data_IF_399451727097
#
_entry.id   IF_399451727097
#
_cell.length_a   1.000
_cell.length_b   1.000
_cell.length_c   1.000
_cell.angle_alpha   90.00
_cell.angle_beta   90.00
_cell.angle_gamma   90.00
#
_symmetry.space_group_name_H-M   'P 1'
#
loop_
_entity.id
_entity.type
_entity.pdbx_description
1 polymer ?
#
# COMPACT_ATOMS: atom_id res chain seq x y z
N UNK A 1 -9.22 -13.40 -18.17
CA UNK A 1 -8.85 -12.72 -17.26
C UNK A 1 -7.66 -12.13 -16.79
N UNK A 2 -7.08 -11.31 -16.33
CA UNK A 2 -5.14 -11.20 -16.00
C UNK A 2 -5.36 -11.17 -14.95
N UNK A 3 -4.40 -11.42 -13.85
CA UNK A 3 -3.71 -11.58 -12.88
C UNK A 3 -3.56 -10.34 -12.56
N UNK A 4 -3.82 -9.78 -11.11
CA UNK A 4 -3.20 -8.85 -10.26
C UNK A 4 -2.76 -9.18 -9.06
N UNK A 5 -1.37 -9.13 -8.72
CA UNK A 5 -0.98 -9.86 -7.22
C UNK A 5 -1.15 -8.17 -6.84
N UNK A 6 -1.42 -8.01 -5.59
CA UNK A 6 -0.57 -6.75 -4.86
C UNK A 6 -0.20 -7.43 -3.42
N UNK A 7 0.84 -6.78 -3.09
CA UNK A 7 2.17 -6.78 -1.75
C UNK A 7 2.26 -5.69 -1.14
N UNK A 8 1.39 -5.56 -0.21
CA UNK A 8 1.42 -4.36 0.70
C UNK A 8 2.71 -4.37 1.74
N UNK A 9 3.44 -3.44 1.63
CA UNK A 9 4.52 -2.89 1.98
C UNK A 9 4.76 -1.62 3.12
N UNK A 10 5.42 -1.95 4.40
CA UNK A 10 4.91 -0.97 5.78
C UNK A 10 5.89 0.22 5.56
N UNK A 11 6.68 -0.06 4.53
CA UNK A 11 7.43 1.48 4.59
C UNK A 11 8.10 1.55 5.51
N UNK A 12 7.25 2.86 6.37
CA UNK A 12 7.73 3.89 7.59
C UNK A 12 7.10 3.17 8.64
N UNK A 13 6.33 2.55 8.49
CA UNK A 13 5.79 1.36 9.90
C UNK A 13 6.70 0.34 9.68
N UNK A 14 7.64 -0.01 8.95
CA UNK A 14 8.43 -0.87 8.69
C UNK A 14 9.64 -1.50 10.26
N UNK A 15 10.11 -0.22 11.27
CA UNK A 15 10.78 -0.53 12.28
C UNK A 15 9.46 -1.15 12.96
N UNK A 16 8.46 -0.92 13.53
CA UNK A 16 7.85 -0.93 14.46
C UNK A 16 6.83 -2.52 14.52
N UNK A 17 7.29 -2.91 12.90
CA UNK A 17 6.62 -4.53 12.82
C UNK A 17 6.70 -4.98 12.31
N UNK A 18 6.48 -5.96 12.38
CA UNK A 18 7.16 -7.69 11.49
C UNK A 18 6.87 -6.82 10.01
N UNK A 19 8.22 -7.31 8.98
CA UNK A 19 7.85 -6.73 7.54
C UNK A 19 8.27 -8.14 7.00
N UNK A 20 7.85 -8.22 5.53
CA UNK A 20 8.27 -10.18 4.76
C UNK A 20 10.04 -9.47 4.34
N UNK A 21 10.63 -10.70 4.95
CA UNK A 21 12.05 -11.12 4.67
C UNK A 21 12.07 -11.28 3.15
N UNK A 22 13.52 -10.49 2.53
CA UNK A 22 13.41 -10.20 1.26
C UNK A 22 13.74 -11.57 0.50
N UNK A 23 13.67 -12.93 1.40
CA UNK A 23 13.97 -13.94 0.65
C UNK A 23 12.40 -14.24 0.39
N UNK A 24 11.56 -14.43 0.91
CA UNK A 24 10.06 -14.52 0.64
C UNK A 24 9.61 -13.54 -0.41
N UNK A 25 10.12 -11.81 -0.78
CA UNK A 25 9.58 -11.35 -2.00
C UNK A 25 10.10 -11.56 -3.26
N UNK A 26 11.43 -11.59 -3.52
CA UNK A 26 12.21 -12.10 -4.11
C UNK A 26 11.64 -13.23 -5.34
N UNK A 27 11.47 -14.31 -4.31
CA UNK A 27 10.45 -15.57 -5.72
C UNK A 27 9.58 -14.81 -6.42
N UNK A 28 8.36 -14.26 -6.00
CA UNK A 28 7.57 -13.32 -6.35
C UNK A 28 7.88 -13.03 -7.85
N UNK A 29 9.33 -12.00 -8.05
CA UNK A 29 9.52 -11.32 -8.77
C UNK A 29 10.30 -12.33 -9.95
N UNK A 30 10.42 -13.33 -10.05
CA UNK A 30 11.38 -14.34 -10.38
C UNK A 30 9.99 -15.58 -11.31
N UNK A 31 9.37 -15.38 -10.24
CA UNK A 31 7.88 -16.48 -11.04
C UNK A 31 6.59 -15.46 -11.96
N UNK A 32 6.97 -14.48 -11.54
CA UNK A 32 5.73 -13.55 -12.29
C UNK A 32 6.13 -13.01 -14.15
N UNK A 33 5.40 -12.79 -15.08
CA UNK A 33 5.85 -13.02 -16.47
C UNK A 33 5.63 -11.40 -17.30
N UNK A 34 4.54 -11.29 -16.28
CA UNK A 34 4.20 -9.62 -16.79
C UNK A 34 4.70 -8.79 -16.06
N UNK A 35 4.22 -7.43 -15.68
CA UNK A 35 4.59 -6.02 -15.40
C UNK A 35 4.66 -5.95 -14.29
N UNK A 36 5.97 -5.44 -13.69
CA UNK A 36 6.29 -5.27 -12.25
C UNK A 36 5.90 -3.82 -11.89
N UNK A 37 5.68 -3.47 -10.78
CA UNK A 37 5.61 -2.55 -10.57
C UNK A 37 5.60 -2.06 -8.92
N UNK A 38 6.97 -0.87 -8.35
CA UNK A 38 6.91 -0.85 -7.29
C UNK A 38 6.85 0.44 -6.90
N UNK A 39 6.43 0.86 -5.48
CA UNK A 39 6.22 2.10 -5.16
C UNK A 39 7.50 3.33 -5.09
N UNK A 40 7.41 4.30 -5.70
CA UNK A 40 8.38 5.50 -5.73
C UNK A 40 8.90 5.64 -4.24
N UNK A 41 8.63 5.33 -3.05
CA UNK A 41 8.94 5.69 -1.84
C UNK A 41 10.30 4.82 -1.93
N UNK A 42 10.96 4.98 -0.72
CA UNK A 42 12.48 4.63 -0.47
C UNK A 42 12.18 3.91 0.93
N UNK A 43 12.19 2.20 0.45
CA UNK A 43 12.51 1.52 1.72
C UNK A 43 13.69 0.73 1.67
N UNK A 44 14.20 -0.15 2.32
CA UNK A 44 15.24 -1.16 2.60
C UNK A 44 14.96 -2.58 1.36
N UNK A 45 13.20 -2.57 2.07
CA UNK A 45 12.63 -3.71 1.11
C UNK A 45 12.41 -3.81 -0.24
N UNK A 46 12.19 -1.81 -1.05
CA UNK A 46 12.14 -1.73 -1.86
C UNK A 46 13.41 -1.43 -2.71
N UNK A 47 14.76 -0.83 -2.24
CA UNK A 47 15.89 -1.12 -2.51
C UNK A 47 16.43 -2.54 -3.08
N UNK A 48 16.20 -3.58 -1.58
CA UNK A 48 16.61 -4.87 -1.90
C UNK A 48 15.69 -5.33 -3.28
N UNK A 49 14.14 -5.17 -3.51
CA UNK A 49 13.54 -5.37 -4.77
C UNK A 49 14.19 -5.02 -6.29
N UNK A 50 14.45 -3.55 -6.28
CA UNK A 50 15.23 -2.94 -7.32
C UNK A 50 16.90 -3.37 -7.56
N UNK A 51 17.52 -3.80 -6.43
CA UNK A 51 18.58 -4.42 -6.61
C UNK A 51 18.62 -6.00 -7.78
N UNK A 52 17.20 -6.42 -7.23
CA UNK A 52 16.74 -7.75 -8.08
C UNK A 52 16.99 -7.77 -9.74
N UNK A 53 17.42 -8.36 -10.39
CA UNK A 53 17.24 -8.35 -11.83
C UNK A 53 16.05 -7.84 -12.71
N UNK A 54 15.19 -8.52 -12.11
CA UNK A 54 13.66 -7.79 -12.73
C UNK A 54 13.13 -6.76 -12.01
N UNK A 55 13.73 -6.65 -10.62
CA UNK A 55 13.17 -5.27 -9.75
C UNK A 55 13.68 -4.07 -10.58
N UNK A 56 15.21 -4.10 -11.30
CA UNK A 56 15.73 -2.89 -11.65
C UNK A 56 15.18 -2.74 -12.69
N UNK A 57 14.13 -3.67 -13.25
CA UNK A 57 13.41 -2.98 -14.95
C UNK A 57 11.90 -2.91 -14.35
N UNK A 58 11.53 -2.74 -13.21
CA UNK A 58 10.22 -2.84 -12.82
C UNK A 58 9.89 -1.19 -12.34
N UNK A 59 8.45 -1.02 -13.29
CA UNK A 59 8.11 -0.14 -13.43
C UNK A 59 7.50 1.29 -11.34
N UNK A 60 7.64 1.91 -12.24
CA UNK A 60 7.40 2.79 -10.47
C UNK A 60 6.31 3.56 -10.92
N UNK A 61 5.02 3.31 -9.59
CA UNK A 61 3.83 3.98 -9.37
C UNK A 61 4.26 5.42 -9.17
N UNK A 62 3.11 6.01 -9.65
CA UNK A 62 2.98 7.29 -9.04
C UNK A 62 2.84 7.71 -7.69
N UNK A 63 3.72 8.73 -7.47
CA UNK A 63 3.79 8.78 -5.54
C UNK A 63 2.90 9.59 -5.54
N UNK A 64 2.28 8.85 -3.71
CA UNK A 64 1.50 9.78 -3.29
C UNK A 64 1.49 10.85 -2.36
N UNK A 65 2.59 11.44 -2.82
CA UNK A 65 3.35 12.76 -1.95
C UNK A 65 2.17 13.56 -1.64
N UNK A 66 1.48 13.67 -2.40
CA UNK A 66 -0.03 15.21 -2.52
C UNK A 66 -0.90 15.32 -1.39
N UNK A 67 -1.12 13.41 -1.45
CA UNK A 67 -2.47 13.17 -0.24
C UNK A 67 -2.02 12.11 1.20
N UNK A 68 -0.51 12.18 0.49
CA UNK A 68 0.03 11.59 1.84
C UNK A 68 -0.35 12.05 3.37
N UNK A 69 -0.58 11.39 4.35
CA UNK A 69 -0.55 11.72 5.77
C UNK A 69 0.30 10.49 6.36
N UNK A 70 1.42 11.35 7.26
CA UNK A 70 1.76 10.33 7.85
C UNK A 70 1.32 10.37 9.35
N UNK A 71 1.63 8.99 9.65
CA UNK A 71 0.93 8.92 11.52
C UNK A 71 1.78 10.01 12.32
N UNK A 72 1.14 10.70 12.75
CA UNK A 72 1.05 11.54 14.02
C UNK A 72 2.17 11.52 14.88
N UNK A 73 3.22 11.96 15.03
CA UNK A 73 4.87 12.09 15.41
C UNK A 73 4.34 13.12 16.84
N UNK A 74 3.56 12.49 17.99
CA UNK A 74 3.42 13.33 19.26
C UNK A 74 2.81 14.26 19.54
N UNK A 75 3.19 15.11 18.41
CA UNK A 75 2.76 16.59 18.79
C UNK A 75 1.30 17.23 18.57
N UNK A 76 0.88 17.67 19.60
CA UNK A 76 -0.66 18.09 20.04
C UNK A 76 -0.95 19.22 18.30
N UNK A 77 -2.41 18.94 18.03
CA UNK A 77 -2.51 19.17 16.63
C UNK A 77 -2.63 21.10 17.22
N UNK A 78 -3.05 22.18 16.25
CA UNK A 78 -3.27 23.31 16.08
C UNK A 78 -4.65 23.28 16.34
N UNK A 79 -5.55 22.53 16.06
CA UNK A 79 -7.03 22.04 15.89
C UNK A 79 -7.66 20.59 16.76
N UNK A 80 -9.16 20.80 17.71
CA UNK A 80 -9.06 19.39 17.96
C UNK A 80 -9.36 18.22 16.99
N UNK A 81 -9.67 18.49 16.00
CA UNK A 81 -9.34 17.51 14.62
C UNK A 81 -8.17 16.65 14.36
N UNK A 82 -7.21 17.52 14.56
CA UNK A 82 -5.68 17.13 14.96
C UNK A 82 -5.20 16.36 16.04
N UNK A 83 -5.91 16.77 16.80
CA UNK A 83 -5.96 16.21 18.12
C UNK A 83 -6.52 14.81 17.91
N UNK A 84 -7.87 14.45 17.49
CA UNK A 84 -8.61 13.46 17.25
C UNK A 84 -8.04 12.52 16.57
N UNK A 85 -7.37 12.82 15.37
CA UNK A 85 -6.55 11.93 14.46
C UNK A 85 -5.32 11.59 15.22
N UNK A 86 -4.43 12.46 15.72
CA UNK A 86 -3.46 11.94 16.81
C UNK A 86 -3.10 10.76 18.14
N UNK A 87 -4.97 10.59 18.68
CA UNK A 87 -5.41 10.00 19.43
C UNK A 87 -5.65 8.83 18.87
N UNK A 88 -6.57 8.92 17.67
CA UNK A 88 -6.71 7.41 16.78
C UNK A 88 -5.35 6.77 16.34
N UNK A 89 -4.46 7.57 15.48
CA UNK A 89 -3.64 6.98 15.39
C UNK A 89 -2.47 6.04 16.13
N UNK A 90 -2.91 6.89 17.27
CA UNK A 90 -2.20 6.07 18.46
C UNK A 90 -2.73 5.01 19.04
N UNK A 91 -4.13 4.54 18.99
CA UNK A 91 -4.97 3.38 19.70
C UNK A 91 -5.14 2.74 18.50
N UNK A 92 -5.13 3.13 16.85
CA UNK A 92 -4.78 2.61 16.23
C UNK A 92 -3.33 1.50 15.92
N UNK A 93 -2.30 2.32 16.38
CA UNK A 93 -0.77 1.43 16.38
C UNK A 93 -0.51 0.47 17.44
N UNK A 94 -1.70 0.56 18.79
CA UNK A 94 -1.66 -0.21 19.44
C UNK A 94 -2.61 -1.45 19.27
N UNK A 95 -3.43 -1.21 18.78
CA UNK A 95 -4.34 -2.11 18.22
C UNK A 95 -3.60 -2.85 16.55
N UNK A 96 -3.05 -2.35 15.78
CA UNK A 96 -2.10 -3.00 15.29
C UNK A 96 -1.09 -3.80 15.72
N UNK A 97 0.17 -3.18 17.12
CA UNK A 97 0.59 -4.32 17.85
C UNK A 97 0.10 -5.33 18.26
N UNK A 98 -1.09 -5.11 18.67
CA UNK A 98 -1.87 -6.51 19.16
C UNK A 98 -2.13 -7.53 18.11
N UNK A 99 -2.50 -6.87 16.75
CA UNK A 99 -2.88 -7.85 15.57
C UNK A 99 -1.74 -8.42 15.13
N UNK A 100 -0.65 -7.68 14.64
CA UNK A 100 0.36 -7.53 13.68
C UNK A 100 1.65 -8.56 14.43
N UNK A 101 1.08 -9.62 15.00
CA UNK A 101 2.02 -10.33 15.20
C UNK A 101 2.94 -11.13 14.21
N UNK A 102 2.53 -11.26 13.18
CA UNK A 102 3.57 -12.23 11.65
C UNK A 102 3.39 -11.26 10.27
N UNK A 103 4.18 -11.00 9.38
CA UNK A 103 4.20 -10.48 8.32
C UNK A 103 2.57 -11.34 6.83
N UNK A 104 2.81 -12.10 7.76
CA UNK A 104 0.98 -12.97 6.71
C UNK A 104 0.16 -11.79 6.92
N UNK A 105 -0.16 -10.71 8.12
CA UNK A 105 -1.66 -10.31 8.40
C UNK A 105 -1.00 -8.99 7.32
N UNK A 106 -0.29 -8.99 6.78
CA UNK A 106 -0.30 -7.67 6.20
C UNK A 106 -0.99 -7.42 4.79
N UNK A 107 -1.31 -8.21 4.52
CA UNK A 107 -2.57 -8.45 3.29
C UNK A 107 -3.48 -8.87 3.39
N UNK A 108 -4.01 -8.64 5.02
CA UNK A 108 -4.82 -9.43 5.16
C UNK A 108 -6.31 -8.36 5.09
N UNK A 109 -7.94 -8.28 5.19
CA UNK A 109 -8.58 -7.62 4.78
C UNK A 109 -8.90 -7.02 6.19
N UNK A 110 -8.46 -7.28 7.22
CA UNK A 110 -8.46 -7.00 8.38
C UNK A 110 -7.51 -5.18 8.35
N UNK A 111 -6.21 -5.71 7.84
CA UNK A 111 -5.56 -4.34 7.18
C UNK A 111 -5.93 -3.61 6.55
N UNK A 112 -6.93 -4.41 5.67
CA UNK A 112 -7.36 -2.93 4.62
C UNK A 112 -8.30 -2.37 5.45
N UNK A 113 -9.07 -2.79 6.24
CA UNK A 113 -10.31 -2.28 6.49
C UNK A 113 -9.89 -1.52 7.38
N UNK A 114 -8.51 -1.43 8.63
CA UNK A 114 -7.56 -0.52 9.41
C UNK A 114 -7.45 0.79 8.44
N UNK A 115 -6.83 0.46 7.90
CA UNK A 115 -6.39 2.01 6.97
C UNK A 115 -7.60 2.64 6.14
N UNK A 116 -8.68 1.81 5.35
CA UNK A 116 -9.59 2.71 4.91
C UNK A 116 -10.03 3.71 6.35
N UNK A 117 -10.52 3.13 7.34
CA UNK A 117 -11.60 3.69 8.65
C UNK A 117 -10.34 4.83 8.76
N UNK A 118 -9.19 4.46 8.92
CA UNK A 118 -7.71 5.80 9.11
C UNK A 118 -8.28 6.50 8.05
N UNK A 119 -7.85 6.36 6.83
CA UNK A 119 -8.37 7.37 5.41
C UNK A 119 -9.39 8.41 5.62
N UNK A 120 -10.60 7.49 6.84
CA UNK A 120 -11.97 8.56 6.83
C UNK A 120 -11.24 9.46 7.81
N UNK A 121 -10.64 9.09 8.64
CA UNK A 121 -10.34 10.38 10.12
C UNK A 121 -9.36 11.42 9.47
N UNK A 122 -8.65 11.49 8.78
CA UNK A 122 -7.52 12.01 8.44
C UNK A 122 -8.14 12.87 7.07
N UNK A 123 -9.65 12.54 5.99
CA UNK A 123 -10.05 13.65 5.23
C UNK A 123 -10.53 14.38 6.52
N UNK A 124 -11.41 13.67 7.31
CA UNK A 124 -12.13 14.31 8.00
C UNK A 124 -11.17 15.85 9.03
N UNK A 125 -9.93 15.65 9.01
CA UNK A 125 -8.78 16.23 10.10
C UNK A 125 -8.46 16.99 8.93
N UNK A 126 -7.86 17.06 8.33
CA UNK A 126 -7.09 17.74 6.62
C UNK A 126 -8.14 18.29 5.69
N UNK A 127 -9.08 18.23 5.84
CA UNK A 127 -10.58 18.29 5.22
C UNK A 127 -10.09 17.79 3.42
N UNK A 128 -11.32 18.64 2.26
CA UNK A 128 -11.06 18.13 0.97
C UNK A 128 -9.94 18.51 0.05
N UNK A 129 -9.21 18.57 0.43
CA UNK A 129 -8.19 19.44 -1.13
C UNK A 129 -7.21 18.22 -0.47
N UNK A 130 -6.69 17.29 0.60
CA UNK A 130 -5.74 16.35 0.92
C UNK A 130 -6.53 14.69 0.34
N UNK A 131 -8.25 14.99 0.71
CA UNK A 131 -8.57 13.68 0.29
C UNK A 131 -8.90 14.08 -1.48
N UNK A 132 -9.30 14.84 -2.19
CA UNK A 132 -8.65 14.90 -3.81
C UNK A 132 -7.68 14.88 -3.88
N UNK A 133 -6.69 14.80 -3.55
CA UNK A 133 -5.16 14.76 -3.55
C UNK A 133 -4.96 13.23 -3.92
N UNK A 134 -5.92 12.52 -2.46
CA UNK A 134 -5.26 10.92 -2.28
C UNK A 134 -5.82 10.37 -3.25
N UNK A 135 -7.27 10.66 -3.85
CA UNK A 135 -8.18 9.82 -4.73
C UNK A 135 -7.39 9.75 -5.93
N UNK A 136 -6.87 11.33 -6.13
CA UNK A 136 -6.71 11.36 -7.54
C UNK A 136 -5.54 11.12 -8.13
N UNK A 137 -4.26 10.62 -6.53
CA UNK A 137 -3.33 9.88 -7.25
C UNK A 137 -2.94 8.17 -6.80
N UNK A 138 -4.40 7.92 -6.17
CA UNK A 138 -4.78 6.39 -6.58
C UNK A 138 -5.30 6.11 -7.88
N UNK A 139 -6.26 6.76 -7.79
CA UNK A 139 -6.55 6.94 -9.48
C UNK A 139 -5.51 6.69 -10.54
N UNK A 140 -4.32 7.98 -10.37
CA UNK A 140 -3.76 7.47 -11.58
C UNK A 140 -2.57 5.93 -11.15
N UNK A 141 -2.65 5.49 -10.15
CA UNK A 141 -1.97 4.51 -10.11
C UNK A 141 -2.71 3.39 -10.54
N UNK A 142 -4.25 3.56 -10.50
CA UNK A 142 -4.80 2.28 -10.78
C UNK A 142 -4.93 2.38 -12.40
N UNK A 143 -4.83 3.45 -13.61
CA UNK A 143 -4.96 3.83 -14.43
C UNK A 143 -3.06 2.82 -14.82
N UNK A 144 -2.10 3.39 -14.72
CA UNK A 144 -1.10 3.12 -14.71
C UNK A 144 -1.06 1.27 -14.64
N UNK A 145 -1.43 0.98 -14.13
CA UNK A 145 -1.85 -0.61 -13.73
C UNK A 145 -2.92 -1.34 -14.91
N UNK A 146 -3.85 -0.38 -14.90
CA UNK A 146 -4.59 -0.90 -16.10
C UNK A 146 -4.16 -0.20 -17.50
N UNK A 147 -3.23 0.03 -18.10
CA UNK A 147 -2.61 -0.41 -19.33
C UNK A 147 -1.96 -1.32 -19.29
N UNK A 148 -1.45 -2.28 -18.66
CA UNK A 148 -1.22 -3.35 -18.59
C UNK A 148 -1.99 -4.43 -18.71
N UNK A 149 -2.84 -4.52 -17.66
CA UNK A 149 -4.63 -5.25 -18.05
C UNK A 149 -5.03 -5.25 -19.06
N UNK A 150 -5.37 -4.17 -20.21
CA UNK A 150 -5.59 -3.91 -20.96
C UNK A 150 -5.46 -4.48 -22.56
N UNK A 151 -3.68 -4.50 -22.22
CA UNK A 151 -2.57 -5.17 -23.23
C UNK A 151 -2.45 -6.88 -22.80
N UNK A 152 -3.54 -7.22 -21.83
CA UNK A 152 -3.18 -8.67 -21.43
C UNK A 152 -2.08 -9.16 -20.77
N UNK A 153 -1.35 -8.26 -20.12
CA UNK A 153 -0.37 -8.53 -19.28
C UNK A 153 -0.67 -8.62 -17.73
N UNK A 154 -0.21 -9.81 -17.08
CA UNK A 154 -0.54 -10.00 -15.64
C UNK A 154 0.21 -9.19 -15.01
N UNK A 155 0.01 -8.30 -13.57
CA UNK A 155 0.68 -7.09 -12.98
C UNK A 155 0.84 -8.22 -11.31
N UNK A 156 2.07 -7.47 -11.38
CA UNK A 156 2.65 -8.01 -9.93
C UNK A 156 3.27 -6.06 -9.57
N UNK A 157 2.33 -5.82 -8.21
CA UNK A 157 2.57 -4.59 -7.66
C UNK A 157 2.96 -4.63 -6.51
N UNK A 158 3.71 -4.14 -6.00
CA UNK A 158 4.28 -4.08 -4.48
C UNK A 158 3.85 -2.57 -4.29
N UNK A 159 3.10 -2.37 -3.05
CA UNK A 159 2.61 -0.96 -2.97
C UNK A 159 2.47 -0.56 -1.18
N UNK A 160 2.48 0.94 -0.82
CA UNK A 160 2.08 1.20 0.55
C UNK A 160 1.21 0.69 1.13
N UNK A 161 1.12 0.10 2.56
CA UNK A 161 -0.09 -0.45 3.31
C UNK A 161 -0.94 0.17 3.58
N UNK A 162 -0.66 1.61 3.52
CA UNK A 162 -1.78 2.87 3.68
C UNK A 162 -2.66 3.40 2.53
N UNK A 163 -1.90 2.12 1.08
CA UNK A 163 -2.62 2.80 -0.30
C UNK A 163 -3.55 1.08 -0.56
N UNK A 164 -3.41 0.02 0.11
CA UNK A 164 -3.30 -0.91 -0.79
C UNK A 164 -4.94 -1.62 -0.68
N UNK A 165 -5.87 -0.94 0.53
CA UNK A 165 -7.13 -1.43 0.25
C UNK A 165 -8.13 -0.49 -0.43
N UNK A 166 -7.45 0.38 -0.65
CA UNK A 166 -8.14 1.15 -2.66
C UNK A 166 -8.00 0.50 -3.67
N UNK A 167 -6.58 -0.14 -3.81
CA UNK A 167 -6.38 -0.64 -4.83
C UNK A 167 -6.99 -2.01 -5.13
N UNK A 168 -6.74 -2.81 -4.07
CA UNK A 168 -7.64 -3.98 -3.73
C UNK A 168 -8.68 -3.69 -4.10
N UNK A 169 -9.34 -3.01 -3.80
CA UNK A 169 -11.13 -2.67 -3.45
C UNK A 169 -11.68 -2.34 -4.98
N UNK A 170 -11.14 -1.18 -5.91
CA UNK A 170 -11.19 -1.11 -7.05
C UNK A 170 -10.50 -2.38 -8.10
N UNK A 171 -9.55 -3.03 -7.86
CA UNK A 171 -9.02 -4.28 -8.45
C UNK A 171 -10.56 -5.30 -8.25
N UNK A 172 -10.86 -5.67 -7.26
CA UNK A 172 -11.89 -6.41 -6.90
C UNK A 172 -13.39 -6.05 -8.02
N UNK A 173 -13.76 -4.97 -7.90
CA UNK A 173 -14.99 -4.45 -8.36
C UNK A 173 -14.74 -4.01 -10.07
N UNK A 174 -13.70 -4.56 -10.37
CA UNK A 174 -13.34 -4.95 -11.86
C UNK A 174 -13.37 -5.88 -12.67
N UNK A 175 -13.98 -6.30 -13.35
CA UNK A 175 -14.28 -7.90 -13.82
C UNK A 175 -14.07 -8.53 -14.93
N UNK A 176 -12.76 -7.64 -15.53
CA UNK A 176 -11.82 -8.23 -16.31
C UNK A 176 -10.28 -8.91 -15.38
N UNK A 177 -10.75 -8.45 -13.85
CA UNK A 177 -9.21 -8.89 -13.32
C UNK A 177 -9.42 -9.92 -12.07
N UNK A 178 -8.55 -10.43 -11.94
CA UNK A 178 -8.45 -11.46 -10.98
C UNK A 178 -7.39 -11.50 -9.72
N UNK A 179 -7.66 -10.11 -8.42
CA UNK A 179 -7.16 -10.30 -7.94
C UNK A 179 -6.60 -11.28 -6.87
N UNK A 180 -5.19 -11.58 -7.11
CA UNK A 180 -4.23 -12.80 -6.15
C UNK A 180 -4.28 -12.33 -4.79
N UNK A 181 -4.23 -13.01 -3.99
CA UNK A 181 -3.77 -12.76 -2.73
C UNK A 181 -2.05 -13.61 -2.69
N UNK A 182 -0.73 -12.53 -2.41
CA UNK A 182 0.22 -13.25 -1.94
C UNK A 182 0.41 -14.33 -0.90
N UNK A 183 0.29 -15.47 -1.53
CA UNK A 183 0.94 -16.54 -0.50
C UNK A 183 2.60 -16.03 0.28
N UNK A 184 2.55 -15.35 1.46
CA UNK A 184 3.62 -15.40 1.85
C UNK A 184 3.23 -15.31 3.75
N UNK A 185 3.96 -16.29 3.37
CA UNK A 185 3.99 -17.13 4.92
C UNK A 185 3.05 -16.79 6.51
#
# INVERSE_FOLDING_TARGET
>A
MVKITLVSLLHSLGPRFPVYPTSLLLPLLDQHQGDVWLPAIKGTDVAALRQHGKGAAAQTLAPLTAGWCDFAVSDVGATPELDALANYDTEMMDNLLMYWHSPAKINSPITDNLFELRREVVDEAHGSKLASAWEQQQQLRFEQIMQGVQAGRDQLCFVEVESAYWLRQRCCETVEITLVTPELG
#
